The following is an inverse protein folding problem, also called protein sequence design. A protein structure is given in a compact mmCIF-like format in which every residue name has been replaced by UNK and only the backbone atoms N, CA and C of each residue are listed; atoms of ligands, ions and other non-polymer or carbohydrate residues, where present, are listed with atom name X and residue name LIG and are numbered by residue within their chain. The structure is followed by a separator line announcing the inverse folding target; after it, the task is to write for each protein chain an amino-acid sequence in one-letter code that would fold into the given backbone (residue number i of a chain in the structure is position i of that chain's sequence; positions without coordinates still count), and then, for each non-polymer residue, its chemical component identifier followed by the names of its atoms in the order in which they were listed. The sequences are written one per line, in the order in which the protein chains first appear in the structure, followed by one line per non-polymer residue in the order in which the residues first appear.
data_IF_113671197295
#
_entry.id   IF_113671197295
#
_cell.length_a   1.000
_cell.length_b   1.000
_cell.length_c   1.000
_cell.angle_alpha   90.00
_cell.angle_beta   90.00
_cell.angle_gamma   90.00
#
_symmetry.space_group_name_H-M   'P 1'
#
loop_
_entity.id
_entity.type
_entity.pdbx_description
1 polymer ?
#
# COMPACT_ATOMS: atom_id res chain seq x y z
N UNK A 1 8.60 9.53 12.96
CA UNK A 1 9.19 10.95 12.49
C UNK A 1 8.25 11.52 11.70
N UNK A 2 7.82 12.77 11.11
CA UNK A 2 7.41 12.82 9.59
C UNK A 2 8.47 13.56 8.74
N UNK A 3 7.76 12.57 7.44
CA UNK A 3 8.54 12.66 6.12
C UNK A 3 7.81 13.21 5.09
N UNK A 4 7.99 13.91 4.09
CA UNK A 4 7.41 14.55 3.23
C UNK A 4 7.77 14.16 1.73
N UNK A 5 7.26 13.36 0.86
CA UNK A 5 7.43 12.88 -0.34
C UNK A 5 7.65 14.27 -0.92
N UNK A 6 8.00 14.98 -1.96
CA UNK A 6 8.04 15.74 -3.00
C UNK A 6 8.19 15.17 -4.21
N UNK A 7 7.04 15.50 -5.32
CA UNK A 7 6.64 14.75 -6.49
C UNK A 7 6.99 16.03 -7.16
N UNK A 8 7.94 16.05 -7.83
CA UNK A 8 8.32 17.41 -8.73
C UNK A 8 7.95 16.96 -10.49
N UNK A 9 7.44 18.03 -11.00
CA UNK A 9 7.55 17.69 -12.33
C UNK A 9 8.18 18.44 -13.13
N UNK A 10 9.23 17.96 -14.22
CA UNK A 10 10.28 18.41 -15.26
C UNK A 10 9.49 18.72 -16.65
N UNK A 11 9.27 19.71 -16.69
CA UNK A 11 8.48 20.23 -17.99
C UNK A 11 9.20 20.04 -19.32
N UNK A 12 10.87 20.18 -18.98
CA UNK A 12 11.73 20.02 -19.85
C UNK A 12 12.07 18.33 -20.91
N UNK A 13 11.66 17.70 -19.91
CA UNK A 13 11.81 15.61 -19.81
C UNK A 13 10.32 15.36 -19.68
N UNK A 14 9.68 16.05 -19.20
CA UNK A 14 8.43 15.49 -19.09
C UNK A 14 7.91 14.85 -18.25
N UNK A 15 8.70 14.72 -17.18
CA UNK A 15 9.05 13.71 -16.09
C UNK A 15 8.46 13.65 -14.92
N UNK A 16 8.25 13.20 -14.33
CA UNK A 16 7.85 13.29 -12.35
C UNK A 16 9.07 13.11 -11.42
N UNK A 17 9.88 13.03 -10.30
CA UNK A 17 10.21 12.97 -9.79
C UNK A 17 10.07 12.59 -7.98
N UNK A 18 10.61 11.91 -7.55
CA UNK A 18 9.98 11.69 -6.26
C UNK A 18 11.71 12.43 -5.07
N UNK A 19 11.68 12.68 -4.47
CA UNK A 19 12.53 13.18 -3.43
C UNK A 19 11.75 13.15 -1.84
N UNK A 20 12.70 13.12 -0.90
CA UNK A 20 12.05 13.77 0.73
C UNK A 20 13.51 14.26 1.53
N UNK A 21 13.19 15.38 1.71
CA UNK A 21 14.15 16.52 1.92
C UNK A 21 15.20 15.59 3.09
N UNK A 22 14.13 15.52 4.03
CA UNK A 22 13.79 14.42 5.77
C UNK A 22 15.34 13.29 5.25
N UNK A 23 15.03 12.49 4.50
CA UNK A 23 15.24 11.18 3.98
C UNK A 23 16.57 11.55 3.17
N UNK A 24 17.10 12.61 2.35
CA UNK A 24 18.21 12.69 1.87
C UNK A 24 19.20 12.00 2.45
N UNK A 25 19.72 12.57 3.62
CA UNK A 25 20.81 12.37 4.28
C UNK A 25 21.07 10.70 4.79
N UNK A 26 20.03 9.78 3.72
CA UNK A 26 20.04 8.40 3.90
C UNK A 26 20.33 7.35 2.60
N UNK A 27 20.55 7.87 1.86
CA UNK A 27 20.95 7.33 0.65
C UNK A 27 19.39 6.75 -0.79
N UNK A 28 18.58 7.08 0.04
CA UNK A 28 16.77 7.11 -0.22
C UNK A 28 17.21 7.55 -1.68
N UNK A 29 17.54 6.43 -2.36
CA UNK A 29 17.61 7.14 -4.40
C UNK A 29 15.77 7.61 -5.01
N UNK A 30 16.13 8.70 -5.50
CA UNK A 30 15.19 9.58 -6.01
C UNK A 30 14.70 8.51 -7.40
N UNK A 31 13.45 8.66 -7.36
CA UNK A 31 13.28 7.97 -8.94
C UNK A 31 12.33 8.70 -9.67
N UNK A 32 12.21 8.60 -10.89
CA UNK A 32 11.61 9.39 -11.75
C UNK A 32 10.82 8.13 -13.09
N UNK A 33 9.60 8.86 -13.48
CA UNK A 33 8.55 8.26 -14.34
C UNK A 33 7.82 9.47 -15.18
N UNK A 34 6.94 8.91 -15.62
CA UNK A 34 6.23 9.58 -16.18
C UNK A 34 4.59 9.60 -15.96
N UNK A 35 4.37 9.14 -14.83
CA UNK A 35 3.18 9.07 -14.52
C UNK A 35 3.93 9.03 -12.57
N UNK A 36 2.82 10.09 -11.70
CA UNK A 36 2.93 10.29 -10.60
C UNK A 36 2.69 8.73 -9.65
N UNK A 37 1.63 8.00 -9.89
CA UNK A 37 1.43 6.76 -9.33
C UNK A 37 2.97 5.66 -8.90
N UNK A 38 3.32 5.61 -10.60
CA UNK A 38 4.72 5.02 -10.97
C UNK A 38 5.58 5.58 -9.96
N UNK A 39 6.03 6.84 -9.95
CA UNK A 39 6.90 7.02 -9.16
C UNK A 39 6.87 7.19 -7.45
N UNK A 40 5.63 7.34 -7.27
CA UNK A 40 5.26 7.52 -5.54
C UNK A 40 5.56 5.96 -5.39
N UNK A 41 5.00 4.59 -6.03
CA UNK A 41 5.15 3.87 -5.90
C UNK A 41 6.42 3.28 -5.49
N UNK A 42 7.35 3.17 -6.47
CA UNK A 42 8.79 2.95 -6.54
C UNK A 42 9.49 3.82 -5.41
N UNK A 43 9.22 5.03 -5.16
CA UNK A 43 10.36 5.91 -3.91
C UNK A 43 9.54 5.21 -2.56
N UNK A 44 8.21 4.98 -2.63
CA UNK A 44 7.83 4.02 -0.96
C UNK A 44 8.67 2.60 -0.98
N UNK A 45 8.95 1.53 -2.27
CA UNK A 45 9.40 0.55 -2.27
C UNK A 45 10.85 0.52 -1.76
N UNK A 46 11.47 1.61 -2.62
CA UNK A 46 13.27 1.90 -2.24
C UNK A 46 13.38 2.05 -0.61
N UNK A 47 12.04 3.00 -0.29
CA UNK A 47 12.49 3.24 1.20
C UNK A 47 11.72 1.56 2.36
N UNK A 48 11.04 0.98 1.77
CA UNK A 48 11.25 -0.36 2.41
C UNK A 48 12.09 -1.66 2.21
N UNK A 49 12.61 -1.48 1.09
CA UNK A 49 14.00 -2.13 0.46
C UNK A 49 14.97 -1.80 1.48
N UNK A 50 14.90 -0.72 1.84
CA UNK A 50 16.08 0.28 2.51
C UNK A 50 16.07 -0.06 4.33
N UNK A 51 14.82 -0.22 4.61
CA UNK A 51 14.63 -0.48 6.03
C UNK A 51 14.98 -1.49 6.35
N UNK A 52 14.58 -2.60 5.65
CA UNK A 52 14.53 -3.93 5.45
C UNK A 52 16.23 -4.43 5.70
N UNK A 53 16.98 -3.98 4.67
CA UNK A 53 18.38 -4.17 4.82
C UNK A 53 19.07 -3.60 6.13
N UNK A 54 18.84 -2.53 6.38
CA UNK A 54 18.77 -1.93 7.63
C UNK A 54 18.81 -2.99 8.77
N UNK A 55 17.64 -3.31 8.69
CA UNK A 55 16.89 -4.73 9.96
C UNK A 55 17.52 -5.69 10.47
N UNK A 56 18.07 -6.53 9.02
CA UNK A 56 19.16 -7.25 8.29
C UNK A 56 20.47 -6.86 8.73
N UNK A 57 20.93 -5.77 8.84
CA UNK A 57 22.55 -5.95 9.56
C UNK A 57 22.63 -5.35 10.87
N UNK A 58 21.84 -4.66 11.27
CA UNK A 58 21.55 -4.87 12.70
C UNK A 58 21.23 -6.22 13.62
N UNK A 59 20.58 -7.17 12.88
CA UNK A 59 20.13 -8.09 13.83
C UNK A 59 21.22 -9.28 13.27
N UNK A 60 22.03 -9.02 12.53
CA UNK A 60 23.21 -9.63 12.46
C UNK A 60 24.59 -9.56 13.80
N UNK A 61 24.71 -8.68 14.59
CA UNK A 61 25.67 -8.02 14.95
C UNK A 61 26.81 -7.82 14.64
N UNK A 62 27.03 -7.58 13.17
CA UNK A 62 27.99 -6.70 12.28
C UNK A 62 28.27 -5.62 12.82
N UNK A 63 28.26 -5.01 14.17
CA UNK A 63 28.56 -3.64 14.76
C UNK A 63 29.66 -3.39 13.95
N UNK A 64 30.62 -4.45 13.93
CA UNK A 64 32.45 -4.02 13.60
C UNK A 64 33.21 -4.20 12.12
N UNK A 65 31.76 -4.72 10.91
CA UNK A 65 32.49 -4.03 9.36
C UNK A 65 31.25 -3.32 8.92
N UNK A 66 30.63 -2.53 9.55
CA UNK A 66 29.86 -1.33 8.66
C UNK A 66 30.58 -0.02 9.06
N UNK A 67 30.52 0.44 7.77
CA UNK A 67 31.61 2.08 8.22
C UNK A 67 30.05 3.00 8.83
N UNK A 68 31.11 4.28 9.85
CA UNK A 68 30.13 4.40 10.50
C UNK A 68 28.73 5.64 9.86
N UNK A 69 29.16 5.92 8.58
CA UNK A 69 27.90 6.42 7.97
C UNK A 69 26.75 5.72 7.47
N UNK A 70 27.32 4.49 7.18
CA UNK A 70 26.14 3.18 7.04
C UNK A 70 25.30 2.94 8.30
N UNK A 71 25.79 2.72 9.76
CA UNK A 71 25.16 2.54 10.69
C UNK A 71 24.20 3.65 11.10
N UNK A 72 24.95 4.68 10.85
CA UNK A 72 23.98 6.07 11.09
C UNK A 72 22.73 6.30 10.43
N UNK A 73 22.72 5.64 9.14
CA UNK A 73 21.89 5.59 8.00
C UNK A 73 21.14 4.55 8.52
N UNK A 74 21.29 3.57 8.68
CA UNK A 74 20.66 2.49 9.87
C UNK A 74 19.56 2.63 10.48
N UNK A 75 20.75 3.44 11.51
CA UNK A 75 19.90 3.77 12.76
C UNK A 75 18.77 4.48 12.71
N UNK A 76 18.85 6.03 11.84
CA UNK A 76 17.73 6.52 11.17
C UNK A 76 16.57 6.24 10.44
N UNK A 77 16.66 5.25 9.25
CA UNK A 77 15.74 4.40 8.65
C UNK A 77 15.39 3.57 9.69
N UNK A 78 16.01 3.25 10.94
CA UNK A 78 14.76 2.33 11.68
C UNK A 78 13.84 3.14 12.67
N UNK A 79 14.97 4.42 12.85
CA UNK A 79 13.93 5.51 13.87
C UNK A 79 12.79 6.07 12.40
N UNK A 80 12.52 5.42 11.09
CA UNK A 80 11.52 5.81 10.92
C UNK A 80 10.49 4.58 10.49
N UNK A 81 11.00 3.60 11.27
CA UNK A 81 9.61 2.95 11.60
C UNK A 81 8.25 3.33 12.06
N UNK A 82 6.85 3.68 11.83
CA UNK A 82 5.98 4.03 12.35
C UNK A 82 6.00 5.61 11.50
N UNK A 83 6.16 5.81 10.78
CA UNK A 83 6.27 6.65 9.59
C UNK A 83 5.05 7.76 9.39
N UNK A 84 5.13 8.61 9.30
CA UNK A 84 3.87 10.15 9.01
C UNK A 84 4.39 10.25 7.72
N UNK A 85 4.17 9.53 6.39
CA UNK A 85 4.04 10.22 5.58
C UNK A 85 3.55 11.42 4.71
N UNK A 86 3.73 11.71 4.08
CA UNK A 86 2.65 12.75 3.32
C UNK A 86 3.46 13.10 2.04
N UNK A 87 2.58 13.50 1.16
CA UNK A 87 2.93 13.66 -0.44
C UNK A 87 2.67 14.66 -0.76
N UNK A 88 3.56 15.58 -1.68
CA UNK A 88 3.08 16.97 -2.13
C UNK A 88 3.62 16.61 -3.71
N UNK A 89 2.42 17.07 -4.38
CA UNK A 89 3.23 17.31 -6.30
C UNK A 89 2.89 18.98 -6.23
N UNK A 90 4.35 18.90 -6.65
CA UNK A 90 4.71 20.46 -7.51
C UNK A 90 4.62 20.00 -8.69
N UNK A 91 3.22 19.74 -9.38
CA UNK A 91 3.03 20.34 -10.92
C UNK A 91 2.22 21.74 -11.20
N UNK A 92 2.32 21.74 -12.51
CA UNK A 92 1.64 23.28 -13.04
C UNK A 92 0.50 22.88 -13.06
N UNK A 93 -0.30 24.21 -12.49
CA UNK A 93 -1.98 23.67 -12.62
C UNK A 93 -2.84 23.43 -13.78
N UNK A 94 -2.54 23.70 -15.06
CA UNK A 94 -2.87 23.13 -16.14
C UNK A 94 -2.89 21.59 -16.41
N UNK A 95 -1.65 20.83 -15.78
CA UNK A 95 -1.55 19.44 -16.20
C UNK A 95 -1.84 18.42 -15.00
N UNK A 96 -2.53 18.89 -13.89
CA UNK A 96 -3.74 17.93 -12.57
C UNK A 96 -4.73 17.25 -12.99
N UNK A 97 -4.55 15.93 -13.72
CA UNK A 97 -5.53 15.33 -13.90
C UNK A 97 -6.45 15.05 -12.38
N UNK A 98 -7.47 14.89 -12.56
CA UNK A 98 -7.76 15.15 -11.14
C UNK A 98 -8.22 13.42 -10.65
N UNK A 99 -8.05 12.72 -11.46
CA UNK A 99 -7.14 11.20 -11.35
C UNK A 99 -6.03 11.09 -10.27
N UNK A 100 -5.05 11.62 -11.09
CA UNK A 100 -3.65 11.78 -9.89
C UNK A 100 -3.73 12.77 -9.05
N UNK A 101 -4.75 13.32 -8.61
CA UNK A 101 -5.19 14.33 -7.76
C UNK A 101 -5.23 13.27 -6.75
N UNK A 102 -6.29 12.69 -6.99
CA UNK A 102 -7.49 11.77 -6.86
C UNK A 102 -6.88 10.39 -5.74
N UNK A 103 -5.54 10.03 -6.64
CA UNK A 103 -4.29 8.50 -5.91
C UNK A 103 -3.08 9.39 -5.14
N UNK A 104 -3.36 10.85 -4.96
CA UNK A 104 -2.27 11.59 -4.29
C UNK A 104 -2.90 11.29 -3.07
N UNK A 105 -4.24 11.82 -2.72
CA UNK A 105 -5.02 12.08 -1.85
C UNK A 105 -5.05 10.65 -1.16
N UNK A 106 -5.62 9.65 -1.49
CA UNK A 106 -5.30 8.51 -1.53
C UNK A 106 -4.47 8.12 -0.10
N UNK A 107 -2.93 8.27 -1.12
CA UNK A 107 -2.14 7.74 -0.37
C UNK A 107 -1.93 8.92 0.62
N UNK A 108 -2.40 9.87 1.23
CA UNK A 108 -2.20 10.71 1.97
C UNK A 108 -3.32 10.38 3.19
N UNK A 109 -4.48 9.77 3.05
CA UNK A 109 -5.21 9.82 3.72
C UNK A 109 -4.76 7.83 4.89
N UNK A 110 -4.07 7.28 3.50
CA UNK A 110 -4.04 6.02 3.83
C UNK A 110 -2.24 6.12 4.65
N UNK A 111 -1.26 6.38 4.21
CA UNK A 111 -0.08 7.13 5.20
C UNK A 111 -0.78 7.61 6.73
N UNK A 112 -1.64 8.51 7.22
CA UNK A 112 -2.30 9.39 8.20
C UNK A 112 -2.69 7.96 8.94
N UNK A 113 -3.75 7.21 8.32
CA UNK A 113 -4.60 6.12 8.75
C UNK A 113 -3.68 5.51 9.59
N UNK A 114 -2.69 4.85 8.47
CA UNK A 114 -1.99 3.52 9.06
C UNK A 114 -0.30 3.57 9.35
N UNK A 115 0.01 4.95 9.66
CA UNK A 115 1.06 5.52 10.37
C UNK A 115 1.85 4.44 11.56
N UNK A 116 1.07 4.02 12.52
CA UNK A 116 1.70 3.56 13.64
C UNK A 116 1.52 1.45 13.24
N UNK A 117 0.19 1.32 12.28
CA UNK A 117 -0.29 0.12 12.50
C UNK A 117 1.20 -0.53 11.86
N UNK A 118 0.94 -2.26 12.27
CA UNK A 118 2.15 -2.91 11.63
C UNK A 118 1.25 -4.16 10.91
N UNK A 119 1.49 -4.79 10.38
CA UNK A 119 1.40 -6.16 9.58
C UNK A 119 1.70 -7.16 10.69
N UNK A 120 1.24 -8.13 10.39
CA UNK A 120 1.70 -9.46 10.52
C UNK A 120 3.07 -9.87 10.69
N UNK A 121 3.94 -9.49 9.79
CA UNK A 121 5.05 -9.95 9.92
C UNK A 121 5.77 -8.61 10.56
N UNK A 122 5.31 -7.83 11.23
CA UNK A 122 5.89 -6.68 12.14
C UNK A 122 6.69 -5.57 11.37
N UNK A 123 5.82 -5.80 9.95
CA UNK A 123 6.13 -4.33 9.02
C UNK A 123 5.14 -3.41 9.13
N UNK A 124 5.76 -2.32 9.11
CA UNK A 124 4.80 -1.26 8.50
C UNK A 124 3.83 -1.30 7.60
N UNK A 125 2.46 -0.97 8.15
CA UNK A 125 1.31 -1.41 7.63
C UNK A 125 1.17 -0.79 5.72
N UNK A 126 1.54 0.50 6.20
CA UNK A 126 1.53 1.46 4.75
C UNK A 126 2.12 0.60 3.81
N UNK A 127 3.27 -0.36 3.57
CA UNK A 127 3.87 -1.45 2.41
C UNK A 127 2.47 -2.29 1.75
N UNK A 128 1.73 -2.12 2.71
CA UNK A 128 0.96 -3.46 2.10
C UNK A 128 -0.10 -2.49 0.92
N UNK A 129 -1.15 -1.51 1.36
CA UNK A 129 -1.65 -1.06 0.39
C UNK A 129 -1.09 -0.47 -0.68
N UNK A 130 0.26 -0.07 -0.82
CA UNK A 130 1.36 0.52 -1.56
C UNK A 130 1.72 -0.98 -2.83
N UNK A 131 2.21 -2.20 -2.22
CA UNK A 131 2.66 -3.28 -3.38
C UNK A 131 0.98 -3.34 -3.67
N UNK A 132 -0.51 -3.50 -3.23
CA UNK A 132 -1.61 -4.07 -3.59
C UNK A 132 -1.55 -2.95 -5.23
N UNK A 133 -1.60 -1.69 -4.38
CA UNK A 133 -1.42 -1.00 -5.84
C UNK A 133 -0.75 -0.70 -6.86
N UNK A 134 0.74 -1.24 -6.51
CA UNK A 134 1.82 -1.55 -7.29
C UNK A 134 1.29 -2.84 -8.57
N UNK A 135 0.08 -3.32 -8.12
CA UNK A 135 -0.11 -4.64 -9.00
C UNK A 135 -1.50 -3.88 -9.78
N UNK A 136 -2.14 -3.10 -9.47
CA UNK A 136 -3.39 -2.33 -9.89
C UNK A 136 -2.81 -1.77 -11.59
N UNK A 137 -3.50 -1.58 -12.74
CA UNK A 137 -3.23 -1.70 -13.86
C UNK A 137 -4.00 0.32 -14.14
N UNK A 138 -5.09 0.16 -13.23
CA UNK A 138 -5.97 1.58 -13.57
C UNK A 138 -5.47 2.60 -12.38
N UNK A 139 -5.60 3.65 -12.56
CA UNK A 139 -5.32 4.26 -11.48
C UNK A 139 -6.65 4.79 -10.54
N UNK A 140 -7.73 4.37 -11.17
CA UNK A 140 -8.69 3.93 -9.91
C UNK A 140 -8.70 2.87 -9.45
N UNK A 141 -8.14 2.00 -9.19
CA UNK A 141 -7.69 0.41 -8.88
C UNK A 141 -6.81 0.99 -7.82
N UNK A 142 -5.73 1.38 -8.26
CA UNK A 142 -4.54 1.84 -7.51
C UNK A 142 -5.32 2.42 -6.37
N UNK A 143 -6.08 3.72 -6.74
CA UNK A 143 -6.59 4.79 -5.55
C UNK A 143 -7.39 3.68 -4.42
N UNK A 144 -8.64 2.65 -4.89
CA UNK A 144 -8.93 1.71 -4.37
C UNK A 144 -8.04 0.81 -3.18
N UNK A 145 -7.03 0.59 -3.94
CA UNK A 145 -5.93 -0.36 -3.93
C UNK A 145 -5.51 0.30 -2.22
N UNK A 146 -5.25 1.59 -2.34
CA UNK A 146 -4.70 2.47 -1.12
C UNK A 146 -5.49 2.49 -0.23
N UNK A 147 -7.11 2.93 -0.28
CA UNK A 147 -7.72 3.10 0.35
C UNK A 147 -8.76 1.57 1.08
N UNK A 148 -8.55 0.48 0.63
CA UNK A 148 -9.24 -0.84 0.81
C UNK A 148 -9.54 -1.25 2.06
N UNK A 149 -8.43 -1.01 3.06
CA UNK A 149 -8.45 -1.21 4.70
C UNK A 149 -8.77 -0.03 5.67
N UNK A 150 -8.57 1.06 4.78
CA UNK A 150 -9.08 2.13 5.24
C UNK A 150 -10.35 2.44 6.29
N UNK A 151 -11.24 2.23 5.50
CA UNK A 151 -12.52 2.36 6.31
C UNK A 151 -12.62 0.90 7.47
N UNK A 152 -12.17 -0.09 6.92
CA UNK A 152 -11.85 -1.44 8.52
C UNK A 152 -11.32 -0.94 8.91
N UNK A 153 -10.16 -0.49 9.42
CA UNK A 153 -9.30 -0.28 10.27
C UNK A 153 -9.70 0.90 11.15
N UNK A 154 -9.84 2.06 10.19
CA UNK A 154 -9.78 3.45 11.32
C UNK A 154 -11.95 4.05 11.51
N UNK A 155 -11.66 5.60 11.75
CA UNK A 155 -12.81 5.94 11.76
C UNK A 155 -13.31 6.64 10.59
N UNK A 156 -12.68 6.53 9.74
CA UNK A 156 -12.54 6.88 8.22
C UNK A 156 -14.15 6.04 7.58
N UNK A 157 -15.15 7.19 7.15
CA UNK A 157 -16.58 6.09 6.43
C UNK A 157 -16.80 6.56 4.78
N UNK A 158 -16.98 6.02 4.60
CA UNK A 158 -17.50 6.76 3.15
C UNK A 158 -18.24 7.47 2.68
N UNK A 159 -19.04 8.48 3.63
CA UNK A 159 -19.65 9.66 3.55
C UNK A 159 -18.46 10.61 3.54
N UNK A 160 -17.15 10.62 4.16
CA UNK A 160 -16.14 11.23 4.02
C UNK A 160 -15.49 11.29 2.84
N UNK A 161 -15.22 10.01 2.42
CA UNK A 161 -14.39 9.48 1.13
C UNK A 161 -15.19 10.75 0.05
N UNK A 162 -17.21 10.53 0.07
CA UNK A 162 -17.86 11.53 -0.49
C UNK A 162 -17.57 12.69 -0.52
N UNK A 163 -17.11 13.64 0.74
CA UNK A 163 -16.91 14.73 0.89
C UNK A 163 -15.33 15.14 0.33
N UNK A 164 -14.57 14.37 0.44
CA UNK A 164 -13.35 14.59 -0.28
C UNK A 164 -13.72 14.30 -1.98
N UNK A 165 -14.30 14.48 -2.23
CA UNK A 165 -14.83 13.89 -4.02
C UNK A 165 -14.19 12.99 -5.08
N UNK A 166 -14.16 11.92 -4.12
CA UNK A 166 -13.71 10.45 -4.55
C UNK A 166 -14.61 9.98 -5.47
N UNK A 167 -14.79 10.01 -6.75
CA UNK A 167 -15.62 9.29 -7.77
C UNK A 167 -16.79 8.29 -7.29
N UNK A 168 -17.97 8.45 -7.48
CA UNK A 168 -18.33 7.03 -7.46
C UNK A 168 -18.26 5.79 -7.77
N UNK A 169 -17.34 5.62 -8.75
CA UNK A 169 -16.45 4.43 -8.95
C UNK A 169 -15.79 4.03 -8.14
N UNK A 170 -14.72 5.12 -7.19
CA UNK A 170 -13.85 4.55 -6.39
C UNK A 170 -14.54 3.75 -5.15
N UNK A 171 -15.30 4.92 -4.68
CA UNK A 171 -16.32 5.20 -3.56
C UNK A 171 -17.40 3.18 -3.31
N UNK A 172 -17.22 3.20 -4.66
CA UNK A 172 -18.15 1.72 -4.64
C UNK A 172 -17.33 0.79 -4.81
N UNK A 173 -15.70 0.99 -5.04
CA UNK A 173 -15.05 -0.31 -5.34
C UNK A 173 -14.44 -0.30 -3.98
N UNK A 174 -14.28 0.64 -3.03
CA UNK A 174 -14.17 0.74 -1.85
C UNK A 174 -14.93 -0.24 -0.22
N UNK A 175 -16.43 0.17 -0.96
CA UNK A 175 -17.30 -0.43 -0.43
C UNK A 175 -17.43 -1.91 -0.60
N UNK A 176 -17.22 -2.12 -2.19
CA UNK A 176 -17.37 -3.66 -2.30
C UNK A 176 -15.87 -4.71 -1.58
N UNK A 177 -14.91 -4.08 -1.52
CA UNK A 177 -13.40 -4.48 -0.68
C UNK A 177 -13.95 -4.43 0.64
N UNK A 178 -14.63 -3.51 1.24
CA UNK A 178 -15.19 -3.49 3.13
C UNK A 178 -15.88 -4.54 3.19
N UNK A 179 -15.83 -5.28 3.61
CA UNK A 179 -16.59 -6.61 4.48
C UNK A 179 -17.65 -6.11 5.49
N UNK A 180 -18.77 -6.39 5.60
CA UNK A 180 -20.03 -5.73 5.94
C UNK A 180 -19.96 -6.45 7.02
N UNK A 181 -20.85 -5.71 8.47
CA UNK A 181 -20.84 -6.31 9.77
C UNK A 181 -22.16 -7.43 9.35
N UNK A 182 -21.72 -8.62 10.21
CA UNK A 182 -22.30 -9.91 10.32
C UNK A 182 -22.40 -10.43 8.66
N UNK A 183 -21.85 -10.07 7.71
CA UNK A 183 -21.42 -10.76 6.45
C UNK A 183 -20.90 -12.34 6.90
N UNK A 184 -20.70 -13.50 5.87
CA UNK A 184 -19.96 -14.25 6.01
C UNK A 184 -19.28 -13.72 4.99
N UNK A 185 -17.42 -14.20 5.12
CA UNK A 185 -16.61 -14.06 4.00
C UNK A 185 -16.67 -14.61 2.51
N UNK A 186 -17.56 -15.63 2.83
CA UNK A 186 -17.94 -16.12 1.26
C UNK A 186 -18.74 -15.12 0.24
N UNK A 187 -19.84 -14.47 1.16
CA UNK A 187 -20.72 -13.78 0.54
C UNK A 187 -19.78 -12.17 0.55
N UNK A 188 -18.92 -12.29 0.98
CA UNK A 188 -17.83 -10.79 1.08
C UNK A 188 -17.22 -11.05 -0.20
N UNK A 189 -16.68 -12.14 -0.52
CA UNK A 189 -15.49 -12.39 -1.40
C UNK A 189 -16.42 -12.68 -2.82
N UNK A 190 -18.16 -12.70 -2.83
CA UNK A 190 -19.34 -12.96 -4.17
C UNK A 190 -19.33 -11.52 -4.68
N UNK A 191 -20.01 -10.91 -3.10
CA UNK A 191 -19.96 -8.92 -3.45
C UNK A 191 -18.30 -8.27 -4.14
N UNK A 192 -17.04 -8.17 -3.62
CA UNK A 192 -16.64 -8.13 -4.08
C UNK A 192 -16.24 -8.40 -5.72
N UNK A 193 -16.54 -9.31 -6.40
CA UNK A 193 -16.40 -10.06 -7.80
C UNK A 193 -17.46 -9.49 -8.03
N UNK A 194 -18.38 -8.70 -8.03
CA UNK A 194 -19.84 -8.53 -8.66
C UNK A 194 -18.84 -6.72 -9.57
N UNK A 195 -17.85 -6.10 -8.34
CA UNK A 195 -17.30 -4.35 -9.24
C UNK A 195 -16.31 -4.83 -9.91
N UNK A 196 -16.31 -4.13 -10.73
CA UNK A 196 -14.45 -4.08 -11.55
C UNK A 196 -13.91 -3.68 -10.70
N UNK A 197 -13.33 -2.70 -10.26
CA UNK A 197 -12.50 -1.95 -9.02
C UNK A 197 -12.17 -2.77 -7.89
N UNK A 198 -13.55 -3.47 -7.08
CA UNK A 198 -12.90 -4.25 -6.22
C UNK A 198 -12.16 -5.57 -6.65
N UNK A 199 -12.62 -6.04 -7.55
CA UNK A 199 -12.46 -7.28 -7.94
C UNK A 199 -10.78 -7.50 -8.06
N UNK A 200 -10.60 -6.78 -9.27
CA UNK A 200 -8.87 -6.25 -9.22
C UNK A 200 -8.32 -6.73 -7.96
N UNK A 201 -8.96 -5.22 -7.11
CA UNK A 201 -8.19 -5.04 -5.53
C UNK A 201 -7.97 -6.46 -4.67
N UNK A 202 -8.75 -6.65 -4.83
CA UNK A 202 -9.14 -8.27 -4.02
C UNK A 202 -8.23 -9.60 -4.15
N UNK A 203 -8.13 -9.66 -5.75
CA UNK A 203 -6.95 -10.66 -6.06
C UNK A 203 -6.20 -10.02 -5.61
N UNK A 204 -5.45 -9.03 -6.04
CA UNK A 204 -3.84 -8.50 -5.65
C UNK A 204 -3.84 -8.19 -3.99
N UNK A 205 -4.90 -7.86 -3.12
CA UNK A 205 -4.89 -7.98 -1.77
C UNK A 205 -4.42 -9.40 -1.22
N UNK A 206 -5.50 -10.16 -1.95
CA UNK A 206 -4.96 -11.94 -1.61
C UNK A 206 -3.90 -12.22 -1.80
N UNK A 207 -3.11 -11.79 -2.75
CA UNK A 207 -2.31 -12.46 -3.24
C UNK A 207 -0.39 -11.58 -2.58
N UNK A 208 -0.87 -10.62 -1.74
CA UNK A 208 0.11 -10.20 -1.08
C UNK A 208 -0.06 -10.42 0.38
N UNK A 209 -1.43 -11.16 0.70
CA UNK A 209 -1.45 -11.49 2.34
C UNK A 209 -1.12 -13.35 1.84
N UNK A 210 -1.20 -13.66 0.81
CA UNK A 210 -0.78 -15.17 0.87
C UNK A 210 0.76 -15.19 0.80
N UNK A 211 1.70 -14.07 0.78
CA UNK A 211 3.09 -14.44 0.46
C UNK A 211 3.28 -14.62 1.81
N UNK A 212 3.79 -15.97 2.03
CA UNK A 212 4.43 -16.69 3.31
C UNK A 212 6.07 -16.07 3.56
N UNK A 213 6.51 -15.90 2.15
CA UNK A 213 7.97 -15.27 2.35
C UNK A 213 8.32 -14.39 3.32
N UNK A 214 7.46 -13.39 3.58
CA UNK A 214 7.34 -12.25 4.63
C UNK A 214 7.31 -12.91 6.21
N UNK A 215 6.90 -13.72 6.12
CA UNK A 215 6.24 -14.55 7.42
C UNK A 215 7.78 -15.00 8.24
N UNK A 216 8.08 -14.93 9.32
CA UNK A 216 8.61 -15.92 10.22
C UNK A 216 8.84 -16.91 10.59
N UNK A 217 7.49 -17.28 10.84
CA UNK A 217 7.32 -18.16 11.27
C UNK A 217 5.26 -18.67 10.84
N UNK A 218 4.67 -20.03 10.92
CA UNK A 218 3.65 -20.61 10.47
C UNK A 218 2.51 -20.86 11.83
N UNK A 219 1.69 -19.97 12.42
CA UNK A 219 0.75 -20.56 13.36
C UNK A 219 -0.13 -21.38 12.34
N UNK A 220 -1.14 -22.38 13.18
CA UNK A 220 -2.11 -22.97 12.43
C UNK A 220 -3.04 -22.24 12.20
N UNK A 221 -3.76 -20.93 13.18
CA UNK A 221 -4.45 -19.63 12.63
C UNK A 221 -3.86 -19.23 11.26
N UNK A 222 -2.66 -19.09 11.05
CA UNK A 222 -2.32 -18.76 9.36
C UNK A 222 -2.53 -19.63 8.39
N UNK A 223 -2.53 -21.25 8.70
CA UNK A 223 -2.74 -22.48 7.75
C UNK A 223 -4.50 -22.31 7.09
N UNK A 224 -5.40 -21.87 8.62
CA UNK A 224 -6.83 -21.47 8.38
C UNK A 224 -7.17 -20.54 7.61
N UNK A 225 -6.34 -19.19 7.85
CA UNK A 225 -6.35 -18.24 6.54
C UNK A 225 -5.89 -18.17 5.93
N UNK A 226 -4.82 -19.04 5.29
CA UNK A 226 -4.30 -18.91 4.17
C UNK A 226 -5.01 -19.98 3.22
N UNK A 227 -5.57 -21.08 3.71
CA UNK A 227 -6.72 -22.06 2.67
C UNK A 227 -7.91 -21.02 2.72
N UNK A 228 -8.50 -20.68 3.50
CA UNK A 228 -9.61 -19.61 3.41
C UNK A 228 -9.46 -18.63 2.04
N UNK A 229 -8.22 -18.05 2.27
CA UNK A 229 -7.50 -17.01 0.97
C UNK A 229 -7.45 -17.79 -0.25
N UNK A 230 -6.86 -18.70 -0.43
CA UNK A 230 -6.59 -19.38 -1.64
C UNK A 230 -7.96 -20.01 -2.30
N UNK A 231 -9.04 -20.55 -1.31
CA UNK A 231 -9.97 -21.08 -1.95
C UNK A 231 -10.75 -19.21 -2.62
N UNK A 232 -11.04 -18.47 -1.68
CA UNK A 232 -11.41 -16.95 -2.31
C UNK A 232 -10.47 -16.53 -3.56
N UNK A 233 -9.51 -16.50 -3.90
CA UNK A 233 -8.47 -16.45 -4.86
C UNK A 233 -8.70 -16.87 -6.27
N UNK A 234 -8.88 -18.49 -5.71
CA UNK A 234 -9.44 -19.81 -6.55
C UNK A 234 -10.47 -19.01 -7.26
N UNK A 235 -11.84 -18.58 -6.75
CA UNK A 235 -12.92 -18.65 -7.35
C UNK A 235 -13.16 -16.79 -7.92
N UNK A 236 -12.20 -16.11 -7.41
CA UNK A 236 -11.76 -14.59 -8.19
C UNK A 236 -11.26 -15.03 -9.68
N UNK A 237 -10.20 -15.65 -9.79
CA UNK A 237 -9.76 -16.12 -10.79
C UNK A 237 -10.24 -17.37 -11.57
N UNK A 238 -11.54 -17.58 -11.32
CA UNK A 238 -12.25 -18.52 -12.14
C UNK A 238 -11.66 -19.99 -12.12
N UNK A 239 -10.66 -20.54 -11.04
CA UNK A 239 -10.53 -22.00 -10.55
C UNK A 239 -11.20 -22.67 -9.97
N UNK A 240 -12.25 -22.05 -9.25
CA UNK A 240 -13.41 -22.38 -8.73
C UNK A 240 -14.56 -21.75 -8.86
N UNK A 241 -16.12 -22.18 -9.17
CA UNK A 241 -17.16 -21.79 -10.03
C UNK A 241 -17.81 -21.53 -8.81
N UNK A 242 -17.93 -21.98 -7.48
CA UNK A 242 -18.74 -21.55 -6.59
C UNK A 242 -17.82 -21.09 -5.32
N UNK A 243 -18.71 -20.46 -4.21
CA UNK A 243 -18.04 -19.98 -2.80
C UNK A 243 -18.16 -21.03 -1.81
N UNK A 244 -18.57 -22.29 -2.11
CA UNK A 244 -18.76 -23.34 -1.11
C UNK A 244 -17.37 -23.69 -0.22
N UNK A 245 -16.23 -23.72 -0.93
CA UNK A 245 -14.74 -23.98 0.28
C UNK A 245 -14.23 -22.79 0.65
N UNK A 246 -14.82 -21.46 0.48
CA UNK A 246 -14.50 -20.58 1.17
C UNK A 246 -14.90 -20.72 2.83
N UNK A 247 -14.12 -21.03 3.67
CA UNK A 247 -14.41 -20.93 5.17
C UNK A 247 -14.76 -20.10 5.91
N UNK A 248 -15.00 -19.64 6.69
CA UNK A 248 -15.31 -18.59 7.47
C UNK A 248 -13.36 -17.89 8.59
#
# INVERSE_FOLDING_TARGET
MKAKIIIDYDEKDQIYSANSPELEPYHILSTEGYEIPDVLEHYVSNIEREISMCERMLNRGDETDIDDEDFDACMVLKALTGLWLYVEVNEPDDLGNNDDTMYVNAANIMFTLHAKQKDKAGRDYIFHPMRVSMKCNLIESKTVALLHDTVEDSALTFDKLREYQFSAEIVNGVIAVTRKVGESYADFIERASKDELGHAVKINDLEDNMNITRLSNLTEKDWHRLNKYLHAWRYLTGLEVTTENIKE
#
